data_IF_322346673485
#
_entry.id   IF_322346673485
#
_cell.length_a   1.000
_cell.length_b   1.000
_cell.length_c   1.000
_cell.angle_alpha   90.00
_cell.angle_beta   90.00
_cell.angle_gamma   90.00
#
_symmetry.space_group_name_H-M   'P 1'
#
loop_
_entity.id
_entity.type
_entity.pdbx_description
1 polymer ?
#
# COMPACT_ATOMS: atom_id res chain seq x y z
N UNK A 1 3.04 14.30 -37.57
CA UNK A 1 2.22 13.51 -36.13
C UNK A 1 2.60 13.20 -35.36
N UNK A 2 2.24 13.77 -33.91
CA UNK A 2 3.00 13.18 -32.51
C UNK A 2 2.33 12.14 -32.03
N UNK A 3 3.14 11.02 -31.98
CA UNK A 3 2.27 9.52 -31.35
C UNK A 3 1.36 9.76 -30.24
N UNK A 4 0.55 8.92 -30.61
CA UNK A 4 -0.63 9.01 -29.63
C UNK A 4 -0.21 9.43 -27.98
N UNK A 5 0.86 8.54 -27.55
CA UNK A 5 1.26 8.71 -26.14
C UNK A 5 1.72 9.92 -25.94
N UNK A 6 2.18 11.11 -26.38
CA UNK A 6 2.44 12.70 -26.72
C UNK A 6 0.96 13.51 -26.53
N UNK A 7 0.08 12.82 -26.96
CA UNK A 7 -1.10 13.40 -27.36
C UNK A 7 -2.00 13.38 -25.55
N UNK A 8 -1.65 14.43 -24.95
CA UNK A 8 -2.48 14.73 -22.62
C UNK A 8 -3.69 15.46 -23.12
N UNK A 9 -4.55 14.78 -22.34
CA UNK A 9 -5.52 15.42 -22.12
C UNK A 9 -5.41 16.97 -21.61
N UNK A 10 -6.39 17.80 -21.95
CA UNK A 10 -6.02 19.40 -21.20
C UNK A 10 -5.52 19.63 -19.66
N UNK A 11 -4.49 20.47 -19.42
CA UNK A 11 -3.93 20.67 -18.32
C UNK A 11 -2.91 20.19 -17.83
N UNK A 12 -1.74 19.48 -19.01
CA UNK A 12 -0.74 19.23 -18.79
C UNK A 12 0.56 20.09 -18.81
N UNK A 13 1.34 20.32 -17.87
CA UNK A 13 2.70 21.27 -18.14
C UNK A 13 3.14 20.71 -19.86
N UNK A 14 3.29 22.30 -20.26
CA UNK A 14 3.78 22.35 -21.26
C UNK A 14 4.68 21.37 -22.25
N UNK A 15 4.49 20.59 -23.43
CA UNK A 15 5.13 19.83 -24.12
C UNK A 15 6.81 20.17 -24.48
N UNK A 16 7.81 19.67 -24.09
CA UNK A 16 9.14 20.08 -24.01
C UNK A 16 9.38 19.01 -25.13
N UNK A 17 10.30 19.50 -26.32
CA UNK A 17 9.71 18.51 -27.36
C UNK A 17 11.97 17.83 -27.36
N UNK A 18 12.70 18.82 -26.65
CA UNK A 18 13.97 17.98 -26.69
C UNK A 18 13.98 17.29 -25.11
N UNK A 19 12.84 16.86 -24.78
CA UNK A 19 13.35 15.45 -22.96
C UNK A 19 12.62 14.44 -23.96
N UNK A 20 11.90 14.80 -25.14
CA UNK A 20 11.19 13.65 -26.05
C UNK A 20 12.52 13.12 -27.10
N UNK A 21 12.47 14.07 -28.03
CA UNK A 21 13.58 13.71 -29.21
C UNK A 21 14.95 12.66 -28.61
N UNK A 22 15.76 12.94 -27.79
CA UNK A 22 16.50 12.09 -27.59
C UNK A 22 16.57 10.86 -26.96
N UNK A 23 14.77 10.37 -27.06
CA UNK A 23 14.79 8.86 -26.75
C UNK A 23 13.59 8.04 -27.78
N UNK A 24 13.55 9.03 -28.67
CA UNK A 24 11.87 8.67 -29.81
C UNK A 24 12.90 7.56 -30.64
N UNK A 25 14.27 7.91 -31.27
CA UNK A 25 15.16 7.17 -31.89
C UNK A 25 15.44 5.90 -31.50
N UNK A 26 15.51 6.08 -30.18
CA UNK A 26 15.82 4.43 -29.51
C UNK A 26 14.22 3.40 -29.35
N UNK A 27 13.16 4.42 -29.56
CA UNK A 27 11.73 3.45 -28.95
C UNK A 27 11.73 2.52 -29.99
N UNK A 28 12.42 2.81 -31.17
CA UNK A 28 11.51 1.79 -32.29
C UNK A 28 12.85 0.79 -32.52
N UNK A 29 13.76 0.77 -31.46
CA UNK A 29 15.13 0.03 -31.69
C UNK A 29 14.99 -1.15 -30.95
N UNK A 30 13.80 -1.23 -29.87
CA UNK A 30 12.93 -2.56 -29.25
C UNK A 30 13.69 -2.65 -27.41
N UNK A 31 14.96 -1.65 -27.06
CA UNK A 31 15.84 -2.18 -26.71
C UNK A 31 16.49 -1.41 -25.31
N UNK A 32 16.35 0.49 -25.92
CA UNK A 32 17.11 0.83 -24.97
C UNK A 32 16.14 1.25 -23.45
N UNK A 33 16.84 0.47 -22.34
CA UNK A 33 16.52 1.20 -21.39
C UNK A 33 17.84 1.67 -20.28
N UNK A 34 17.52 2.51 -19.58
CA UNK A 34 19.04 2.77 -18.49
C UNK A 34 19.18 1.44 -17.67
N UNK A 35 20.36 1.71 -17.24
CA UNK A 35 20.71 0.94 -16.17
C UNK A 35 19.94 1.16 -14.79
N UNK A 36 19.02 -0.24 -14.12
CA UNK A 36 18.19 -0.52 -12.87
C UNK A 36 17.27 -0.19 -13.54
N UNK A 37 16.18 0.30 -15.00
CA UNK A 37 15.09 0.21 -14.94
C UNK A 37 14.32 -1.25 -15.15
N UNK A 38 13.28 -1.09 -14.88
CA UNK A 38 12.29 -1.99 -14.94
C UNK A 38 11.69 -1.72 -16.21
N UNK A 39 11.31 -3.02 -16.64
CA UNK A 39 10.60 -3.29 -18.26
C UNK A 39 9.08 -4.07 -18.01
N UNK A 40 8.18 -3.27 -18.15
CA UNK A 40 6.84 -4.17 -18.08
C UNK A 40 5.83 -4.16 -19.36
N UNK A 41 5.07 -5.04 -19.63
CA UNK A 41 4.08 -5.05 -20.69
C UNK A 41 2.55 -4.48 -19.90
N UNK A 42 2.48 -4.08 -21.40
CA UNK A 42 1.46 -2.76 -21.01
C UNK A 42 0.42 -3.79 -21.94
N UNK A 43 -0.91 -3.20 -21.42
CA UNK A 43 -2.27 -3.62 -22.32
C UNK A 43 -2.39 -2.43 -22.93
N UNK A 44 -2.82 -3.07 -24.62
CA UNK A 44 -3.07 -2.28 -26.02
C UNK A 44 -4.86 -2.60 -26.38
N UNK A 45 -5.30 -1.83 -25.75
CA UNK A 45 -6.73 -1.87 -25.72
C UNK A 45 -7.76 -1.90 -27.56
N UNK A 46 -7.18 -1.04 -28.11
CA UNK A 46 -7.10 -1.45 -29.83
C UNK A 46 -7.18 -2.52 -30.38
N UNK A 47 -5.90 -2.96 -29.94
CA UNK A 47 -5.30 -4.54 -30.82
C UNK A 47 -5.65 -5.81 -29.51
N UNK A 48 -5.89 -5.72 -28.76
CA UNK A 48 -6.76 -6.68 -27.63
C UNK A 48 -5.68 -7.68 -27.38
N UNK A 49 -4.13 -6.59 -26.97
CA UNK A 49 -3.11 -7.96 -26.42
C UNK A 49 -2.23 -7.28 -25.86
N UNK A 50 -1.00 -7.75 -25.00
CA UNK A 50 -0.18 -6.98 -24.38
C UNK A 50 0.81 -6.65 -25.23
N UNK A 51 1.37 -5.69 -24.93
CA UNK A 51 2.46 -4.98 -25.98
C UNK A 51 3.55 -5.37 -24.38
N UNK A 52 4.55 -6.44 -25.02
CA UNK A 52 6.03 -7.01 -24.03
C UNK A 52 6.79 -5.63 -24.26
N UNK A 53 7.42 -5.56 -22.89
CA UNK A 53 8.46 -4.79 -22.40
C UNK A 53 8.46 -3.38 -23.06
N UNK A 54 6.90 -3.08 -23.29
CA UNK A 54 6.74 -1.76 -23.56
C UNK A 54 6.61 -0.47 -22.49
N UNK A 55 6.50 -0.55 -20.89
CA UNK A 55 6.86 0.39 -20.09
C UNK A 55 7.89 0.26 -19.02
N UNK A 56 8.48 1.22 -19.08
CA UNK A 56 9.96 1.50 -18.45
C UNK A 56 9.80 2.25 -17.18
N UNK A 57 9.82 1.57 -16.06
CA UNK A 57 9.43 1.93 -14.86
C UNK A 57 10.97 2.14 -14.03
N UNK A 58 11.18 3.30 -12.90
CA UNK A 58 12.25 3.10 -12.37
C UNK A 58 12.15 3.75 -10.78
N UNK A 59 12.74 3.11 -10.33
CA UNK A 59 12.70 3.73 -8.26
C UNK A 59 13.85 4.76 -8.50
N UNK A 60 13.17 5.81 -7.55
CA UNK A 60 13.70 7.01 -7.57
C UNK A 60 14.09 7.58 -5.93
N UNK A 61 14.60 7.90 -5.78
CA UNK A 61 14.88 8.88 -4.45
C UNK A 61 14.16 9.27 -4.15
N UNK A 62 13.32 8.86 -3.00
CA UNK A 62 11.94 10.24 -2.18
C UNK A 62 12.46 11.47 -1.54
N UNK A 63 12.53 12.33 -1.80
CA UNK A 63 12.45 13.90 -1.67
C UNK A 63 12.25 14.10 -0.21
N UNK A 64 13.42 14.66 1.06
CA UNK A 64 13.33 15.25 2.07
C UNK A 64 13.08 16.14 2.51
N UNK A 65 12.04 16.09 2.92
CA UNK A 65 10.77 17.33 3.86
C UNK A 65 11.01 17.54 5.12
N UNK A 66 10.11 18.61 5.65
CA UNK A 66 10.39 18.66 7.23
C UNK A 66 9.81 18.43 7.98
N UNK A 67 10.35 18.26 9.29
CA UNK A 67 9.91 17.12 10.28
C UNK A 67 9.22 18.05 11.19
N UNK A 68 8.73 19.26 11.12
CA UNK A 68 8.24 20.52 11.47
C UNK A 68 6.85 20.05 10.85
N UNK A 69 6.55 19.75 9.43
CA UNK A 69 5.40 19.64 9.02
C UNK A 69 4.64 18.11 9.97
N UNK A 70 5.53 17.28 10.16
CA UNK A 70 4.70 16.09 11.09
C UNK A 70 4.73 16.52 12.43
N UNK A 71 5.36 17.32 12.85
CA UNK A 71 4.86 17.35 14.23
C UNK A 71 3.89 18.43 14.77
N UNK A 72 3.86 19.29 13.35
CA UNK A 72 2.16 20.22 13.38
C UNK A 72 1.08 19.14 12.73
N UNK A 73 1.14 18.66 11.93
CA UNK A 73 -0.09 17.49 11.85
C UNK A 73 -0.17 16.50 13.31
N UNK A 74 0.53 16.07 13.95
CA UNK A 74 0.33 15.27 14.97
C UNK A 74 -0.46 16.39 15.88
N UNK A 75 0.57 17.29 16.27
CA UNK A 75 -0.05 18.03 17.54
C UNK A 75 -1.97 19.04 16.64
N UNK A 76 -2.01 18.92 15.55
CA UNK A 76 -3.14 19.45 15.10
C UNK A 76 -4.20 17.73 15.11
N UNK A 77 -3.65 16.81 15.21
CA UNK A 77 -4.62 15.83 14.89
C UNK A 77 -4.45 14.87 16.23
N UNK A 78 -3.76 15.30 17.20
CA UNK A 78 -3.57 14.46 18.40
C UNK A 78 -4.98 13.20 18.74
N UNK A 79 -6.12 14.37 19.07
CA UNK A 79 -7.31 13.45 19.56
C UNK A 79 -7.65 12.37 18.27
N UNK A 80 -7.60 12.64 17.09
CA UNK A 80 -7.35 11.60 16.30
C UNK A 80 -6.60 10.51 16.16
N UNK A 81 -5.83 10.86 16.14
CA UNK A 81 -4.35 9.77 16.62
C UNK A 81 -4.94 8.54 17.53
N UNK A 82 -5.48 9.55 18.57
CA UNK A 82 -5.72 8.01 19.88
C UNK A 82 -7.21 7.69 19.99
N UNK A 83 -7.76 7.96 18.68
CA UNK A 83 -8.77 7.30 18.71
C UNK A 83 -8.32 6.27 17.64
N UNK A 84 -7.70 6.36 16.56
CA UNK A 84 -6.93 5.65 15.43
C UNK A 84 -6.47 4.59 16.15
N UNK A 85 -5.50 4.97 17.16
CA UNK A 85 -4.65 3.93 18.16
C UNK A 85 -5.48 3.00 18.86
N UNK A 86 -6.61 3.51 19.57
CA UNK A 86 -7.46 2.87 20.50
C UNK A 86 -8.11 1.93 19.30
N UNK A 87 -8.93 2.18 18.53
CA UNK A 87 -9.24 1.12 17.12
C UNK A 87 -8.68 0.35 16.94
N UNK A 88 -7.31 0.85 16.23
CA UNK A 88 -6.03 -0.53 16.03
C UNK A 88 -6.10 -1.52 16.69
N UNK A 89 -5.93 -1.02 18.17
CA UNK A 89 -5.71 -1.87 19.18
C UNK A 89 -6.28 -2.74 19.65
N UNK A 90 -7.96 -2.24 19.47
CA UNK A 90 -9.60 -3.73 19.55
C UNK A 90 -8.93 -4.31 18.50
N UNK A 91 -8.95 -3.98 17.42
CA UNK A 91 -8.18 -5.22 16.25
C UNK A 91 -7.49 -6.10 16.05
N UNK A 92 -6.57 -5.54 16.94
CA UNK A 92 -5.15 -6.53 17.02
C UNK A 92 -5.62 -7.18 18.46
N UNK A 93 -5.94 -7.19 19.47
CA UNK A 93 -7.06 -7.96 20.28
C UNK A 93 -7.86 -8.57 20.16
N UNK A 94 -8.51 -8.31 19.24
CA UNK A 94 -9.58 -9.14 18.61
C UNK A 94 -9.30 -10.51 18.19
N UNK A 95 -9.52 -11.60 19.79
CA UNK A 95 -8.81 -12.77 19.24
C UNK A 95 -10.41 -13.84 19.30
N UNK A 96 -10.14 -14.54 18.22
CA UNK A 96 -11.33 -15.59 17.84
C UNK A 96 -11.88 -16.37 18.86
N UNK A 97 -13.34 -16.36 19.73
CA UNK A 97 -13.42 -17.05 20.71
C UNK A 97 -14.20 -18.10 19.86
N UNK A 98 -13.32 -19.70 19.56
CA UNK A 98 -13.93 -20.62 18.98
C UNK A 98 -14.56 -21.27 19.93
N UNK A 99 -15.83 -21.43 19.47
CA UNK A 99 -16.71 -22.34 20.65
C UNK A 99 -16.94 -23.67 19.89
N UNK A 100 -17.55 -24.48 20.93
CA UNK A 100 -17.45 -26.28 20.57
C UNK A 100 -16.65 -26.93 20.67
N UNK A 101 -15.10 -26.17 21.38
CA UNK A 101 -13.58 -27.12 21.08
C UNK A 101 -13.61 -28.14 22.11
N UNK A 102 -12.88 -29.36 21.41
CA UNK A 102 -12.43 -30.35 22.22
C UNK A 102 -11.90 -30.29 24.07
N UNK A 103 -10.90 -29.09 23.37
CA UNK A 103 -9.90 -28.37 24.77
C UNK A 103 -10.24 -27.02 24.44
N UNK A 104 -9.69 -26.32 25.76
CA UNK A 104 -9.79 -25.03 25.94
C UNK A 104 -9.83 -24.55 27.11
N UNK A 105 -9.63 -23.11 27.48
CA UNK A 105 -9.16 -22.29 28.59
C UNK A 105 -10.53 -22.02 29.57
N UNK A 106 -11.64 -22.00 28.91
CA UNK A 106 -13.11 -22.13 29.66
C UNK A 106 -14.02 -22.72 28.64
N UNK A 107 -15.59 -23.25 29.43
CA UNK A 107 -16.03 -23.70 29.36
C UNK A 107 -17.57 -22.96 28.33
N UNK A 108 -17.92 -23.13 27.75
CA UNK A 108 -18.76 -23.26 26.53
C UNK A 108 -20.54 -23.51 27.42
N UNK A 109 -21.12 -22.70 27.76
CA UNK A 109 -22.08 -22.77 28.91
C UNK A 109 -23.15 -23.09 27.96
N UNK A 110 -23.23 -23.27 26.90
CA UNK A 110 -24.24 -23.17 26.42
C UNK A 110 -24.09 -24.59 25.56
N UNK A 111 -22.88 -25.19 25.13
CA UNK A 111 -22.72 -26.07 24.98
C UNK A 111 -22.52 -27.21 25.94
N UNK A 112 -22.48 -27.01 27.69
CA UNK A 112 -22.50 -27.72 28.32
C UNK A 112 -23.94 -28.44 28.64
N UNK A 113 -25.01 -26.94 28.27
CA UNK A 113 -26.93 -27.22 28.62
C UNK A 113 -27.01 -28.22 27.97
N UNK A 114 -26.32 -27.81 26.26
CA UNK A 114 -26.92 -28.84 25.42
C UNK A 114 -26.87 -30.41 25.88
N UNK A 115 -25.65 -30.76 25.74
CA UNK A 115 -24.65 -31.72 26.72
C UNK A 115 -25.45 -32.40 27.90
N UNK A 116 -26.17 -31.66 28.55
CA UNK A 116 -27.17 -32.28 29.64
C UNK A 116 -27.88 -32.66 29.44
N UNK A 117 -28.70 -31.97 28.46
CA UNK A 117 -30.05 -32.42 27.97
C UNK A 117 -29.83 -33.58 27.11
N UNK A 118 -29.09 -33.42 26.03
CA UNK A 118 -28.88 -34.91 25.74
C UNK A 118 -28.71 -36.35 25.94
N UNK A 119 -28.03 -35.93 27.06
CA UNK A 119 -27.89 -36.87 28.37
C UNK A 119 -28.98 -37.63 28.70
N UNK A 120 -29.82 -36.39 29.48
CA UNK A 120 -31.13 -37.08 29.98
C UNK A 120 -32.10 -37.41 28.96
N UNK A 121 -31.65 -37.11 27.68
CA UNK A 121 -32.86 -37.15 26.57
C UNK A 121 -32.08 -38.96 26.05
N UNK A 122 -31.08 -39.77 27.14
CA UNK A 122 -30.35 -40.70 26.39
C UNK A 122 -29.86 -41.22 25.33
N UNK A 123 -29.08 -39.27 24.86
CA UNK A 123 -28.38 -39.37 23.33
C UNK A 123 -26.64 -39.36 24.22
N UNK A 124 -26.00 -39.36 22.98
CA UNK A 124 -24.43 -39.76 23.47
C UNK A 124 -24.35 -38.08 23.54
N UNK A 125 -23.65 -37.72 24.47
CA UNK A 125 -22.93 -36.38 25.26
C UNK A 125 -21.69 -35.75 23.99
N UNK A 126 -21.55 -34.82 23.94
CA UNK A 126 -20.78 -34.49 23.15
C UNK A 126 -19.75 -33.87 23.58
N UNK A 127 -17.96 -34.09 23.33
CA UNK A 127 -16.85 -33.73 23.90
C UNK A 127 -16.80 -32.51 23.69
N UNK A 128 -17.20 -31.59 22.76
CA UNK A 128 -17.08 -30.58 22.42
C UNK A 128 -17.84 -29.14 23.71
N UNK A 129 -17.12 -29.33 24.55
CA UNK A 129 -17.57 -28.46 26.06
C UNK A 129 -16.92 -27.21 26.18
N UNK A 130 -15.65 -26.68 25.45
CA UNK A 130 -15.02 -25.76 25.67
C UNK A 130 -15.07 -24.72 24.80
N UNK A 131 -14.95 -23.44 25.45
CA UNK A 131 -13.74 -22.49 24.17
C UNK A 131 -12.72 -22.38 24.73
N UNK A 132 -12.18 -21.67 23.13
CA UNK A 132 -10.59 -21.94 22.71
C UNK A 132 -10.72 -20.51 22.46
N UNK A 133 -9.51 -19.74 23.26
CA UNK A 133 -9.27 -18.15 22.53
C UNK A 133 -8.05 -18.58 21.20
N UNK A 134 -8.11 -18.54 20.57
CA UNK A 134 -7.36 -18.75 19.11
C UNK A 134 -6.75 -17.75 18.92
N UNK A 135 -5.52 -17.27 19.68
CA UNK A 135 -4.98 -16.13 18.78
C UNK A 135 -4.24 -16.08 17.27
N UNK A 136 -4.96 -15.34 16.67
CA UNK A 136 -4.84 -15.69 15.18
C UNK A 136 -3.23 -14.74 15.15
N UNK A 137 -2.04 -15.27 15.11
CA UNK A 137 -1.08 -14.73 14.60
C UNK A 137 -1.40 -14.24 12.99
N UNK A 138 -1.00 -12.63 13.56
CA UNK A 138 -1.96 -11.51 12.56
C UNK A 138 -0.73 -11.14 11.88
N UNK A 139 -0.91 -12.13 10.46
CA UNK A 139 0.73 -11.77 9.50
C UNK A 139 -0.14 -11.22 7.90
N UNK A 140 -0.01 -9.85 8.59
CA UNK A 140 -0.39 -9.13 6.92
C UNK A 140 0.28 -7.84 6.86
N UNK A 141 1.15 -8.08 5.54
CA UNK A 141 2.05 -7.15 4.69
C UNK A 141 0.89 -6.21 4.05
N UNK A 142 1.13 -4.79 4.20
CA UNK A 142 0.18 -4.09 3.47
C UNK A 142 1.38 -3.02 2.63
N UNK A 143 0.73 -2.54 1.61
CA UNK A 143 1.94 -1.71 0.69
C UNK A 143 0.81 -0.61 0.10
N UNK A 144 1.26 0.76 0.69
CA UNK A 144 0.50 1.81 0.35
C UNK A 144 0.84 2.03 -0.79
N UNK A 145 0.05 2.92 -1.66
CA UNK A 145 0.53 3.35 -2.97
C UNK A 145 -0.41 5.02 -3.13
N UNK A 146 0.89 5.88 -3.25
CA UNK A 146 0.11 7.22 -3.23
C UNK A 146 0.75 7.90 -4.51
N UNK A 147 -0.35 8.28 -4.80
CA UNK A 147 -0.30 9.44 -6.26
C UNK A 147 0.08 10.60 -6.25
N UNK A 148 1.52 10.85 -6.68
CA UNK A 148 1.87 11.83 -6.59
C UNK A 148 2.31 13.10 -8.33
N UNK A 149 0.61 12.63 -8.31
CA UNK A 149 0.15 13.64 -10.27
C UNK A 149 -0.16 14.64 -9.97
N UNK A 150 0.22 15.13 -10.81
CA UNK A 150 0.29 17.10 -11.01
C UNK A 150 -1.49 17.39 -11.02
N UNK A 151 -2.30 16.64 -10.55
CA UNK A 151 -3.64 17.02 -10.39
C UNK A 151 -3.78 17.02 -8.59
N UNK A 152 -3.22 16.19 -8.08
CA UNK A 152 -2.54 16.33 -6.13
C UNK A 152 -2.60 17.58 -5.77
N UNK A 153 -1.65 18.76 -6.84
CA UNK A 153 -1.18 19.96 -6.44
C UNK A 153 -1.94 20.86 -5.34
N UNK A 154 -1.58 21.04 -4.34
CA UNK A 154 -2.10 22.26 -3.19
C UNK A 154 -2.54 21.04 -1.99
N UNK A 155 -4.15 22.31 -1.57
CA UNK A 155 -4.30 21.03 -0.08
C UNK A 155 -4.79 19.46 -0.19
N UNK A 156 -4.64 19.00 -1.88
CA UNK A 156 -4.74 17.66 -1.67
C UNK A 156 -3.70 16.99 -1.30
N UNK A 157 -1.89 17.76 -2.02
CA UNK A 157 -1.05 16.77 -1.08
C UNK A 157 -1.36 17.09 0.23
N UNK A 158 -1.27 18.12 0.48
CA UNK A 158 -1.17 18.47 2.14
C UNK A 158 -2.12 17.36 2.90
N UNK A 159 -3.54 17.18 2.07
CA UNK A 159 -4.16 16.39 3.38
C UNK A 159 -3.78 14.51 3.25
N UNK A 160 -3.30 13.93 1.86
CA UNK A 160 -2.52 13.08 1.85
C UNK A 160 -1.26 12.86 2.44
N UNK A 161 -0.20 14.01 2.76
CA UNK A 161 1.03 13.72 3.90
C UNK A 161 0.43 13.56 5.12
N UNK A 162 -0.54 14.52 5.62
CA UNK A 162 -1.41 14.51 6.83
C UNK A 162 -2.13 13.11 7.19
N UNK A 163 -2.51 12.75 6.15
CA UNK A 163 -3.28 11.22 6.18
C UNK A 163 -2.26 10.01 6.41
N UNK A 164 -1.24 10.28 5.27
CA UNK A 164 -0.28 9.27 5.80
C UNK A 164 0.55 8.86 7.15
N UNK A 165 0.82 10.16 7.49
CA UNK A 165 1.31 10.74 9.08
C UNK A 165 0.39 10.21 10.24
N UNK A 166 -1.02 10.14 9.84
CA UNK A 166 -2.06 9.43 10.51
C UNK A 166 -1.62 8.35 10.57
N UNK A 167 -1.79 7.50 9.29
CA UNK A 167 -2.06 6.48 8.83
C UNK A 167 -1.01 5.59 9.69
N UNK A 168 0.75 6.44 9.48
CA UNK A 168 1.65 5.51 9.78
C UNK A 168 1.61 5.13 11.46
N UNK A 169 1.25 6.17 11.77
CA UNK A 169 1.07 6.42 13.77
C UNK A 169 0.74 5.16 14.17
N UNK A 170 -1.13 4.89 13.13
CA UNK A 170 -1.97 3.88 13.50
C UNK A 170 -1.34 2.42 13.13
N UNK A 171 -0.26 2.24 12.48
CA UNK A 171 -0.47 1.00 12.08
C UNK A 171 1.08 0.74 12.88
N UNK A 172 1.55 1.72 13.31
CA UNK A 172 2.96 0.70 14.54
C UNK A 172 1.80 -0.24 15.38
N UNK A 173 1.07 0.97 15.76
CA UNK A 173 -0.13 0.40 16.80
C UNK A 173 -0.14 -1.28 16.64
N UNK A 174 -0.68 -1.98 15.06
CA UNK A 174 -0.80 -3.09 15.18
C UNK A 174 0.70 -4.06 14.77
N UNK A 175 1.88 -3.26 14.60
CA UNK A 175 2.85 -4.51 14.58
C UNK A 175 2.54 -4.99 13.47
N UNK A 176 2.08 -4.82 12.39
CA UNK A 176 2.06 -5.15 10.99
C UNK A 176 3.03 -4.73 9.94
N UNK A 177 3.61 -5.20 9.07
CA UNK A 177 4.67 -4.94 8.06
C UNK A 177 3.53 -4.31 7.24
N UNK A 178 4.74 -2.82 6.83
CA UNK A 178 3.51 -2.00 5.74
C UNK A 178 5.25 -1.23 5.09
N UNK A 179 4.56 -1.09 3.72
CA UNK A 179 5.24 -0.36 2.60
C UNK A 179 4.81 0.94 2.25
N UNK A 180 5.41 1.62 1.73
CA UNK A 180 4.77 3.04 1.37
C UNK A 180 5.37 3.56 0.15
N UNK A 181 4.86 3.54 -0.95
CA UNK A 181 5.59 3.96 -2.34
C UNK A 181 4.95 4.73 -3.13
N UNK A 182 5.55 6.01 -3.21
CA UNK A 182 4.58 7.31 -4.45
C UNK A 182 5.13 6.86 -5.75
N UNK A 183 4.14 7.41 -6.74
CA UNK A 183 4.05 6.84 -7.85
C UNK A 183 4.00 8.38 -8.76
N UNK A 184 4.67 8.16 -10.23
CA UNK A 184 4.17 9.30 -10.88
C UNK A 184 5.04 9.11 -12.32
N UNK A 185 4.51 9.55 -13.34
CA UNK A 185 4.96 9.60 -15.08
C UNK A 185 4.27 10.45 -15.87
N UNK A 186 4.91 10.51 -16.75
CA UNK A 186 5.44 11.40 -18.04
C UNK A 186 4.77 10.97 -18.86
N UNK A 187 5.69 9.52 -19.36
CA UNK A 187 5.15 8.68 -20.58
C UNK A 187 5.51 7.39 -20.12
N UNK A 188 4.98 6.28 -21.27
CA UNK A 188 5.40 5.36 -21.47
C UNK A 188 6.78 4.60 -20.78
N UNK A 189 7.78 5.52 -21.27
CA UNK A 189 9.24 5.21 -21.04
C UNK A 189 9.46 6.26 -19.69
N UNK A 190 8.81 6.94 -19.16
CA UNK A 190 8.77 7.51 -17.52
C UNK A 190 7.99 7.17 -16.82
N UNK A 191 8.18 6.07 -15.93
CA UNK A 191 7.11 6.10 -15.17
C UNK A 191 8.31 5.80 -13.86
N UNK A 192 8.08 6.70 -12.75
CA UNK A 192 8.69 6.59 -11.60
C UNK A 192 7.98 6.19 -10.37
N UNK A 193 8.60 5.42 -9.58
CA UNK A 193 8.12 4.94 -7.94
C UNK A 193 9.52 5.51 -7.10
N UNK A 194 8.38 6.28 -6.20
CA UNK A 194 9.40 6.40 -5.02
C UNK A 194 9.29 5.86 -3.78
N UNK A 195 10.00 5.16 -3.30
CA UNK A 195 10.62 4.35 -1.85
C UNK A 195 10.62 5.00 -1.03
N UNK A 196 9.34 5.44 0.12
CA UNK A 196 9.35 6.20 0.80
C UNK A 196 9.26 5.69 2.37
N UNK A 197 8.71 4.35 2.51
CA UNK A 197 9.52 3.26 3.72
C UNK A 197 9.21 2.25 2.74
N UNK A 198 10.75 1.25 2.95
CA UNK A 198 10.36 -0.53 2.44
C UNK A 198 9.97 -0.88 3.85
N UNK A 199 9.14 -2.41 3.46
CA UNK A 199 8.90 -3.21 4.49
C UNK A 199 10.20 -4.05 5.40
N UNK A 200 11.72 -3.62 5.08
CA UNK A 200 12.49 -3.68 6.51
C UNK A 200 12.93 -2.23 6.79
N UNK A 201 12.42 -1.26 6.36
CA UNK A 201 12.62 0.66 7.29
C UNK A 201 11.79 0.11 8.58
N UNK A 202 12.34 0.81 9.79
CA UNK A 202 11.87 1.40 10.69
C UNK A 202 10.60 2.92 10.15
N UNK A 203 9.99 2.92 11.10
CA UNK A 203 9.00 4.19 10.96
C UNK A 203 10.31 5.23 11.82
N UNK A 204 11.29 5.88 11.43
CA UNK A 204 12.23 6.38 12.08
C UNK A 204 12.08 7.90 11.14
N UNK A 205 12.85 9.25 11.58
CA UNK A 205 12.34 10.54 11.54
C UNK A 205 13.31 10.74 9.66
N UNK A 206 14.24 9.60 9.15
CA UNK A 206 13.83 9.38 7.83
C UNK A 206 12.71 9.54 6.71
N UNK A 207 11.72 8.15 6.86
CA UNK A 207 10.95 8.12 6.94
C UNK A 207 9.74 9.25 6.93
N UNK A 208 9.76 9.88 8.01
CA UNK A 208 8.39 11.23 8.69
C UNK A 208 8.99 12.15 7.60
N UNK A 209 9.89 12.15 6.96
CA UNK A 209 10.92 13.13 6.30
C UNK A 209 10.59 13.30 4.79
N UNK A 210 10.81 11.87 4.52
CA UNK A 210 10.08 11.21 3.03
C UNK A 210 8.77 11.22 3.03
N UNK A 211 7.89 11.27 3.77
CA UNK A 211 6.52 11.70 4.10
C UNK A 211 6.27 12.94 3.73
N UNK A 212 6.87 13.76 4.56
CA UNK A 212 6.67 15.32 4.34
C UNK A 212 7.58 15.80 2.82
N UNK A 213 8.11 15.35 2.55
CA UNK A 213 8.50 15.50 1.27
C UNK A 213 8.40 14.92 -0.33
N UNK A 214 6.65 14.62 -0.07
CA UNK A 214 6.19 14.20 -1.03
C UNK A 214 5.49 15.24 -1.85
N UNK A 215 5.62 15.52 -3.42
CA UNK A 215 5.06 16.65 -3.61
C UNK A 215 4.71 16.12 -5.04
N UNK A 216 3.01 16.88 -5.38
CA UNK A 216 2.54 16.49 -6.67
C UNK A 216 3.72 16.85 -7.59
N UNK A 217 3.93 15.78 -8.62
CA UNK A 217 4.95 15.92 -10.09
C UNK A 217 4.10 16.48 -11.40
N UNK A 218 4.23 15.13 -12.10
CA UNK A 218 3.35 14.88 -13.37
C UNK A 218 2.44 14.16 -13.52
N UNK A 219 2.15 13.01 -14.33
CA UNK A 219 0.89 12.46 -14.80
C UNK A 219 0.76 11.22 -13.77
N UNK A 220 -0.13 10.39 -14.02
CA UNK A 220 -0.39 9.37 -13.76
C UNK A 220 -0.68 8.15 -15.01
N UNK A 221 0.39 7.07 -14.50
CA UNK A 221 0.87 5.65 -14.83
C UNK A 221 0.31 4.46 -13.68
N UNK A 222 -0.84 4.56 -13.36
CA UNK A 222 -0.70 3.95 -12.37
C UNK A 222 -0.49 2.02 -12.38
N UNK A 223 -0.95 1.78 -13.75
CA UNK A 223 -0.55 0.54 -14.37
C UNK A 223 0.75 -0.30 -13.89
N UNK A 224 1.30 0.71 -14.54
CA UNK A 224 2.86 0.19 -14.41
C UNK A 224 2.94 -0.22 -12.67
N UNK A 225 3.09 1.18 -12.04
CA UNK A 225 3.12 1.07 -10.35
C UNK A 225 2.73 0.07 -10.34
N UNK A 226 1.54 -0.24 -10.14
CA UNK A 226 0.92 -1.37 -9.54
C UNK A 226 1.91 -2.59 -9.85
N UNK A 227 1.59 -3.18 -11.10
CA UNK A 227 2.50 -4.08 -11.14
C UNK A 227 3.74 -4.45 -10.59
N UNK A 228 4.36 -3.31 -10.51
CA UNK A 228 5.95 -3.42 -9.94
C UNK A 228 5.93 -3.46 -8.35
N UNK A 229 4.95 -2.72 -7.62
CA UNK A 229 4.36 -2.83 -6.35
C UNK A 229 3.91 -4.31 -6.07
N UNK A 230 3.26 -4.70 -6.55
CA UNK A 230 2.49 -6.11 -6.40
C UNK A 230 3.69 -7.30 -6.71
N UNK A 231 4.78 -6.88 -7.53
CA UNK A 231 5.78 -8.10 -7.17
C UNK A 231 6.63 -8.14 -6.37
N UNK A 232 7.10 -6.27 -5.74
CA UNK A 232 7.44 -6.33 -4.32
C UNK A 232 6.97 -6.63 -2.95
N UNK A 233 5.39 -6.65 -3.34
CA UNK A 233 4.52 -7.22 -2.29
C UNK A 233 4.30 -8.87 -2.38
N UNK A 234 4.32 -9.48 -3.19
CA UNK A 234 5.00 -11.11 -3.12
C UNK A 234 6.16 -11.46 -3.16
N UNK A 235 7.15 -10.61 -3.16
CA UNK A 235 8.44 -11.22 -2.57
C UNK A 235 8.59 -10.94 -1.39
N UNK A 236 7.97 -10.07 -0.49
CA UNK A 236 8.25 -9.76 0.98
C UNK A 236 6.89 -11.38 1.69
N UNK A 237 8.06 -11.73 1.96
CA UNK A 237 7.56 -12.66 3.40
C UNK A 237 6.52 -12.45 4.11
N UNK A 238 5.42 -12.52 3.67
CA UNK A 238 4.34 -12.68 4.59
C UNK A 238 4.82 -13.38 5.99
N UNK A 239 5.03 -13.21 7.52
CA UNK A 239 5.84 -13.94 8.26
C UNK A 239 4.17 -14.80 9.08
#
# INVERSE_FOLDING_TARGET
>A
ELPPEYLHPAGGAAFDPDRTVKSAQNVWGGTYHEEGAFLYDEWDGPRLNYRKEWTVLREMEAKMGDLHFVTETLNKYHRLVGQLRKSFEALRSADLLLKRQQNGDNLDVDAVVDAMVDHQQGREMTDRLYLQNHRHDRSIAVMIMVDMSGSTKGWINDAERESLVLLCEALETLDDRYAIYGFSGWTRKRCEVFPIKTFEQPYDDGVKQKIAGIEAQDYTRMGVAIRHLSKLLNEAEAR
#
